data_IF_034729067784
#
_entry.id   IF_034729067784
#
_cell.length_a   1.000
_cell.length_b   1.000
_cell.length_c   1.000
_cell.angle_alpha   90.00
_cell.angle_beta   90.00
_cell.angle_gamma   90.00
#
_symmetry.space_group_name_H-M   'P 1'
#
loop_
_entity.id
_entity.type
_entity.pdbx_description
1 polymer ?
#
# COMPACT_ATOMS: atom_id res chain seq x y z
N UNK A 1 22.07 6.37 -4.24
CA UNK A 1 21.14 7.12 -4.12
C UNK A 1 19.68 6.55 -4.79
N UNK A 2 18.66 6.56 -4.53
CA UNK A 2 17.75 6.29 -4.75
C UNK A 2 17.27 7.08 -5.98
N UNK A 3 16.83 6.35 -7.60
CA UNK A 3 15.93 7.15 -8.72
C UNK A 3 14.63 7.77 -8.14
N UNK A 4 13.95 9.04 -8.60
CA UNK A 4 13.13 9.45 -8.38
C UNK A 4 12.65 9.25 -9.22
N UNK A 5 11.15 9.00 -8.99
CA UNK A 5 9.79 8.50 -9.55
C UNK A 5 8.84 9.86 -9.97
N UNK A 6 9.22 11.10 -9.35
CA UNK A 6 8.09 12.16 -10.10
C UNK A 6 9.27 13.44 -10.71
N UNK A 7 10.42 12.64 -11.30
CA UNK A 7 11.43 12.95 -12.38
C UNK A 7 11.32 12.45 -13.97
N UNK A 8 11.09 13.16 -14.86
CA UNK A 8 11.29 12.80 -15.95
C UNK A 8 12.39 13.83 -17.22
N UNK A 9 12.61 13.56 -18.05
CA UNK A 9 13.60 14.45 -18.83
C UNK A 9 12.58 15.41 -19.47
N UNK A 10 11.32 15.60 -19.15
CA UNK A 10 10.59 16.65 -19.29
C UNK A 10 9.96 17.49 -18.64
N UNK A 11 10.68 17.10 -17.17
CA UNK A 11 10.51 18.11 -16.08
C UNK A 11 9.79 16.84 -14.75
N UNK A 12 9.27 18.04 -14.00
CA UNK A 12 8.43 17.22 -12.76
C UNK A 12 7.48 16.72 -12.50
N UNK A 13 6.98 15.38 -12.19
CA UNK A 13 5.66 15.06 -11.78
C UNK A 13 4.98 15.30 -11.03
N UNK A 14 3.70 16.27 -11.03
CA UNK A 14 3.13 16.19 -9.67
C UNK A 14 2.84 14.84 -9.03
N UNK A 15 3.01 15.03 -7.72
CA UNK A 15 2.89 14.16 -7.05
C UNK A 15 2.40 14.39 -5.58
N UNK A 16 1.50 13.39 -5.33
CA UNK A 16 1.04 14.06 -3.79
C UNK A 16 0.25 12.49 -2.51
N UNK A 17 1.09 12.71 -1.67
CA UNK A 17 1.03 11.84 -0.58
C UNK A 17 -0.03 11.40 -0.04
N UNK A 18 -0.94 10.59 0.35
CA UNK A 18 -1.91 10.15 0.92
C UNK A 18 -1.93 11.59 2.46
N UNK A 19 -1.18 11.55 3.02
CA UNK A 19 -1.06 12.39 3.91
C UNK A 19 -1.40 13.99 3.59
N UNK A 20 -0.83 14.39 2.87
CA UNK A 20 -0.98 15.91 1.62
C UNK A 20 -2.20 15.76 1.16
N UNK A 21 -2.88 14.58 0.44
CA UNK A 21 -4.45 14.90 -0.12
C UNK A 21 -5.51 14.73 1.40
N UNK A 22 -5.35 13.92 2.08
CA UNK A 22 -6.64 13.70 3.30
C UNK A 22 -5.99 14.85 4.59
N UNK A 23 -4.90 15.96 4.50
CA UNK A 23 -4.40 16.28 5.57
C UNK A 23 -4.31 15.76 6.72
N UNK A 24 -4.14 14.69 6.39
CA UNK A 24 -3.83 13.55 7.39
C UNK A 24 -2.66 13.88 8.77
N UNK A 25 -2.36 13.48 10.24
CA UNK A 25 -1.29 13.19 10.95
C UNK A 25 -0.58 12.08 10.26
N UNK A 26 0.74 12.14 9.77
CA UNK A 26 1.10 11.05 9.59
C UNK A 26 2.16 10.31 10.64
N UNK A 27 2.22 11.09 11.56
CA UNK A 27 2.63 10.98 13.35
C UNK A 27 2.01 10.33 13.79
N UNK A 28 0.51 9.88 14.06
CA UNK A 28 -0.08 9.02 14.41
C UNK A 28 -0.82 7.65 13.95
N UNK A 29 -1.07 6.56 14.10
CA UNK A 29 -1.72 6.11 13.30
C UNK A 29 -3.04 6.52 13.05
N UNK A 30 -3.06 6.64 11.47
CA UNK A 30 -4.72 7.31 11.64
C UNK A 30 -5.62 6.90 10.17
N UNK A 31 -4.95 5.74 9.27
CA UNK A 31 -5.77 5.21 8.21
C UNK A 31 -5.82 3.71 8.59
N UNK A 32 -6.59 2.80 7.66
CA UNK A 32 -6.93 1.95 7.10
C UNK A 32 -6.70 1.84 5.82
N UNK A 33 -6.14 0.53 5.58
CA UNK A 33 -6.00 0.37 4.22
C UNK A 33 -7.43 0.26 3.10
N UNK A 34 -8.91 -0.20 3.76
CA UNK A 34 -9.55 0.00 3.05
C UNK A 34 -10.24 1.47 2.61
N UNK A 35 -9.44 2.31 3.07
CA UNK A 35 -9.61 3.94 2.96
C UNK A 35 -8.81 4.05 1.99
N UNK A 36 -7.34 3.63 2.18
CA UNK A 36 -6.32 3.82 1.30
C UNK A 36 -7.11 2.85 -0.36
N UNK A 37 -7.16 2.29 -0.44
CA UNK A 37 -7.80 1.43 -1.69
C UNK A 37 -9.07 2.09 -2.24
N UNK A 38 -10.03 2.63 -1.28
CA UNK A 38 -11.05 3.25 -1.76
C UNK A 38 -10.77 4.70 -2.49
N UNK A 39 -10.21 5.44 -2.10
CA UNK A 39 -9.46 6.82 -2.48
C UNK A 39 -8.43 6.45 -3.32
N UNK A 40 -8.03 5.36 -3.71
CA UNK A 40 -7.07 4.81 -5.02
C UNK A 40 -8.49 4.44 -5.90
N UNK A 41 -9.19 3.91 -5.97
CA UNK A 41 -10.16 3.43 -6.87
C UNK A 41 -10.99 5.04 -7.04
N UNK A 42 -11.84 6.19 -6.12
CA UNK A 42 -12.18 7.27 -6.48
C UNK A 42 -10.88 8.01 -7.29
N UNK A 43 -9.47 8.09 -7.18
CA UNK A 43 -9.00 9.38 -7.54
C UNK A 43 -8.64 8.35 -9.24
N UNK A 44 -8.30 7.13 -9.13
CA UNK A 44 -7.74 6.82 -10.64
C UNK A 44 -8.88 6.59 -11.99
N UNK A 45 -9.96 5.90 -11.11
CA UNK A 45 -11.31 5.20 -11.74
C UNK A 45 -10.48 4.05 -12.02
N UNK A 46 -9.46 3.32 -11.97
CA UNK A 46 -8.73 2.10 -12.18
C UNK A 46 -8.72 1.01 -11.19
N UNK A 47 -9.38 0.08 -11.75
CA UNK A 47 -9.34 -1.15 -10.77
C UNK A 47 -7.35 -1.67 -10.44
N UNK A 48 -6.92 -1.82 -11.75
CA UNK A 48 -5.53 -2.11 -11.90
C UNK A 48 -4.79 -1.64 -10.58
N UNK A 49 -4.61 0.19 -10.75
CA UNK A 49 -4.31 0.65 -9.95
C UNK A 49 -4.69 0.25 -7.96
N UNK A 50 -6.15 -0.20 -7.74
CA UNK A 50 -6.09 -0.70 -6.82
C UNK A 50 -5.60 -2.11 -6.24
N UNK A 51 -5.59 -2.84 -7.02
CA UNK A 51 -5.25 -4.14 -7.54
C UNK A 51 -3.25 -3.96 -7.29
N UNK A 52 -2.65 -3.21 -7.23
CA UNK A 52 -1.41 -2.56 -7.34
C UNK A 52 -1.11 -2.09 -6.17
N UNK A 53 -2.03 -1.21 -5.16
CA UNK A 53 -2.32 -1.03 -3.78
C UNK A 53 -2.30 -2.09 -2.94
N UNK A 54 -3.36 -3.27 -3.35
CA UNK A 54 -3.53 -4.18 -3.04
C UNK A 54 -2.34 -4.99 -2.59
N UNK A 55 -1.41 -5.28 -3.65
CA UNK A 55 -0.29 -5.72 -3.56
C UNK A 55 0.66 -4.98 -2.74
N UNK A 56 0.42 -4.00 -2.63
CA UNK A 56 1.68 -3.18 -2.01
C UNK A 56 1.04 -3.91 -0.78
N UNK A 57 0.39 -3.56 -0.03
CA UNK A 57 -0.29 -3.91 1.54
C UNK A 57 -0.17 -5.38 1.78
N UNK A 58 -0.26 -6.17 0.80
CA UNK A 58 0.58 -8.09 0.78
C UNK A 58 1.41 -7.82 1.16
N UNK A 59 2.54 -6.82 0.36
CA UNK A 59 4.06 -7.11 0.80
C UNK A 59 4.38 -6.80 2.11
N UNK A 60 3.86 -5.66 2.48
CA UNK A 60 4.44 -4.62 3.67
C UNK A 60 3.80 -5.78 4.80
N UNK A 61 2.26 -6.24 4.43
CA UNK A 61 2.20 -7.41 5.74
C UNK A 61 3.07 -8.84 5.66
N UNK A 62 3.20 -8.88 4.34
CA UNK A 62 4.25 -10.06 4.29
C UNK A 62 6.21 -10.00 5.21
N UNK A 63 6.64 -9.08 4.96
CA UNK A 63 7.92 -8.78 5.24
C UNK A 63 7.50 -7.41 6.87
N UNK A 64 6.54 -7.44 7.58
CA UNK A 64 6.76 -6.85 8.86
C UNK A 64 7.12 -5.85 8.37
N UNK A 65 6.87 -4.70 6.97
CA UNK A 65 7.19 -3.56 7.08
C UNK A 65 5.70 -2.65 7.80
N UNK A 66 5.94 -2.47 9.12
CA UNK A 66 4.56 -1.58 9.66
C UNK A 66 5.03 -0.36 9.90
N UNK A 67 6.33 0.58 9.18
CA UNK A 67 6.25 1.73 9.14
C UNK A 67 5.25 2.49 8.20
N UNK A 68 4.54 1.45 7.44
CA UNK A 68 3.23 1.73 6.22
C UNK A 68 2.67 3.25 6.52
N UNK A 69 2.77 3.93 6.92
CA UNK A 69 2.06 5.51 7.46
C UNK A 69 1.63 6.35 5.80
N UNK A 70 0.65 7.24 6.30
CA UNK A 70 -0.10 8.16 4.99
C UNK A 70 1.24 8.82 4.52
N UNK A 71 2.16 9.01 4.64
CA UNK A 71 3.13 9.04 3.65
C UNK A 71 4.11 8.67 2.72
N UNK A 72 3.59 7.28 2.73
CA UNK A 72 4.43 6.27 2.00
C UNK A 72 3.57 5.77 1.08
N UNK A 73 2.38 6.08 0.68
CA UNK A 73 1.46 6.09 -0.22
C UNK A 73 1.16 7.39 -0.93
N UNK A 74 1.52 7.69 -2.44
CA UNK A 74 1.71 8.64 -3.38
C UNK A 74 0.58 8.38 -4.41
N UNK A 75 0.17 9.59 -4.78
CA UNK A 75 -0.49 9.68 -6.08
C UNK A 75 0.09 10.38 -7.11
N UNK A 76 0.47 10.46 -8.14
CA UNK A 76 0.78 11.00 -9.55
C UNK A 76 -0.06 11.68 -10.49
N UNK A 77 -0.14 12.59 -11.02
CA UNK A 77 -0.96 13.40 -11.86
C UNK A 77 -0.38 13.34 -13.15
N UNK A 78 -0.26 12.48 -13.98
CA UNK A 78 0.74 12.32 -15.53
C UNK A 78 -0.25 12.47 -16.50
N UNK A 79 0.08 13.66 -17.22
CA UNK A 79 -0.92 14.66 -17.79
C UNK A 79 -2.43 14.93 -17.29
N UNK A 80 -3.65 14.60 -17.77
CA UNK A 80 -5.00 14.72 -16.92
C UNK A 80 -5.52 13.85 -15.96
N UNK A 81 -4.66 12.74 -16.10
CA UNK A 81 -4.72 11.48 -15.54
C UNK A 81 -4.08 11.06 -14.12
N UNK A 82 -4.61 10.78 -13.28
CA UNK A 82 -4.70 10.07 -11.84
C UNK A 82 -4.21 8.79 -11.70
N UNK A 83 -3.02 8.59 -11.11
CA UNK A 83 -1.92 7.23 -10.97
C UNK A 83 -1.13 6.87 -9.86
N UNK A 84 -1.75 5.61 -9.31
CA UNK A 84 -0.95 5.14 -7.89
C UNK A 84 0.62 5.75 -8.60
N UNK A 85 1.50 5.67 -7.54
CA UNK A 85 3.25 6.15 -7.67
C UNK A 85 3.37 4.58 -7.75
N UNK A 86 4.87 4.35 -7.72
CA UNK A 86 5.69 3.23 -7.94
C UNK A 86 5.88 3.02 -5.84
N UNK A 87 5.91 1.83 -5.32
CA UNK A 87 5.90 1.63 -4.06
C UNK A 87 7.21 2.16 -3.95
N UNK A 88 7.54 2.74 -2.84
CA UNK A 88 9.03 2.95 -2.07
C UNK A 88 9.21 3.27 -0.72
N UNK A 89 10.06 3.14 -0.34
CA UNK A 89 10.30 2.69 1.45
C UNK A 89 9.40 1.44 1.73
N UNK A 90 10.03 0.68 1.45
CA UNK A 90 9.59 -1.03 1.49
C UNK A 90 10.34 -2.06 2.14
N UNK A 91 10.72 -1.63 3.54
CA UNK A 91 11.88 -2.24 4.59
C UNK A 91 10.84 -2.53 5.37
N UNK A 92 11.19 -3.91 6.23
CA UNK A 92 10.83 -4.36 7.26
C UNK A 92 11.31 -3.50 8.41
N UNK A 93 10.00 -2.91 9.27
CA UNK A 93 9.39 -2.24 10.60
C UNK A 93 9.66 -2.47 11.57
N UNK A 94 9.19 -2.31 12.92
CA UNK A 94 8.69 -2.53 13.89
C UNK A 94 7.23 -1.76 13.89
N UNK A 95 7.41 -0.55 13.14
CA UNK A 95 6.17 0.78 13.06
C UNK A 95 5.95 1.23 14.49
N UNK A 96 4.71 1.47 14.90
CA UNK A 96 4.41 2.47 16.28
C UNK A 96 4.17 1.08 17.20
N UNK A 97 4.79 1.22 18.11
CA UNK A 97 4.21 0.09 19.22
C UNK A 97 4.22 -1.47 18.82
N UNK A 98 5.12 -2.28 17.96
CA UNK A 98 4.83 -2.97 16.82
C UNK A 98 3.86 -3.33 16.24
N UNK A 99 3.42 -2.47 15.67
CA UNK A 99 2.05 -2.73 14.65
C UNK A 99 2.19 -2.02 13.42
N UNK A 100 1.29 -2.19 12.45
CA UNK A 100 1.52 -1.70 11.80
C UNK A 100 0.70 0.23 11.75
N UNK A 101 1.19 0.95 11.11
CA UNK A 101 0.68 2.25 11.31
C UNK A 101 -0.35 2.40 10.21
N UNK A 102 -0.92 2.03 9.56
CA UNK A 102 -2.35 1.79 8.55
C UNK A 102 -2.89 0.23 8.96
N UNK A 103 -3.60 0.32 9.54
CA UNK A 103 -4.87 -0.86 10.03
C UNK A 103 -5.20 -1.31 8.53
N UNK A 104 -5.48 -2.97 9.08
CA UNK A 104 -6.16 -3.82 8.19
C UNK A 104 -6.72 -4.32 8.69
N UNK A 105 -8.22 -4.32 8.32
CA UNK A 105 -9.32 -4.84 8.97
C UNK A 105 -9.42 -4.58 10.56
N UNK A 106 -9.05 -3.08 11.18
CA UNK A 106 -8.67 -2.99 12.40
C UNK A 106 -8.03 -3.35 13.10
N UNK A 107 -7.09 -3.92 13.10
CA UNK A 107 -5.90 -4.95 13.27
C UNK A 107 -4.90 -3.98 12.92
N UNK A 108 -4.00 -3.62 14.18
CA UNK A 108 -2.46 -3.54 14.27
C UNK A 108 -1.39 -4.93 13.27
N UNK A 109 -2.01 -5.98 13.50
CA UNK A 109 -1.12 -7.35 13.76
C UNK A 109 -1.83 -8.22 13.05
N UNK A 110 -2.60 -7.80 11.16
CA UNK A 110 -3.31 -8.47 10.92
C UNK A 110 -2.66 -10.23 10.70
N UNK A 111 -4.28 -10.93 10.48
CA UNK A 111 -3.78 -12.36 9.76
C UNK A 111 -4.01 -12.10 8.52
N UNK A 112 -3.67 -12.94 7.70
CA UNK A 112 -4.35 -13.31 6.14
C UNK A 112 -5.76 -12.86 6.06
N UNK A 113 -6.47 -13.24 7.00
CA UNK A 113 -7.89 -13.60 6.58
C UNK A 113 -8.26 -11.85 7.05
N UNK A 114 -7.53 -11.43 7.79
CA UNK A 114 -7.95 -9.66 7.50
C UNK A 114 -7.52 -8.87 6.29
N UNK A 115 -6.32 -9.43 5.56
CA UNK A 115 -6.68 -9.09 4.49
C UNK A 115 -7.47 -9.33 3.16
N UNK A 116 -7.79 -10.57 3.41
CA UNK A 116 -8.73 -10.89 2.72
C UNK A 116 -9.94 -10.03 2.54
N UNK A 117 -10.15 -10.05 3.96
CA UNK A 117 -11.90 -9.36 4.79
C UNK A 117 -11.36 -7.58 3.98
N UNK A 118 -10.44 -6.95 3.57
CA UNK A 118 -10.17 -5.78 3.24
C UNK A 118 -10.25 -5.94 1.49
N UNK A 119 -9.97 -7.25 1.20
CA UNK A 119 -9.98 -7.04 -0.25
C UNK A 119 -11.49 -7.21 -0.94
N UNK A 120 -12.69 -8.52 0.21
CA UNK A 120 -13.54 -8.08 -0.32
C UNK A 120 -14.39 -6.96 0.13
N UNK A 121 -13.93 -5.87 0.96
CA UNK A 121 -14.43 -4.58 1.46
C UNK A 121 -14.44 -3.53 0.46
N UNK A 122 -13.36 -3.85 -0.44
CA UNK A 122 -13.74 -2.77 -2.10
C UNK A 122 -13.54 -3.94 -2.99
N UNK A 123 -14.04 -4.93 -2.87
CA UNK A 123 -15.00 -5.87 -4.17
C UNK A 123 -13.59 -6.29 -4.87
N UNK A 124 -12.74 -6.40 -4.24
CA UNK A 124 -11.89 -7.75 -5.14
C UNK A 124 -12.04 -8.99 -5.49
N UNK A 125 -12.08 -9.24 -6.57
CA UNK A 125 -12.22 -10.70 -7.26
C UNK A 125 -11.50 -11.71 -5.77
N UNK A 126 -12.34 -12.27 -5.54
CA UNK A 126 -11.64 -13.36 -4.71
C UNK A 126 -10.38 -14.14 -4.86
N UNK A 127 -10.52 -14.98 -6.12
CA UNK A 127 -9.76 -15.30 -6.75
C UNK A 127 -8.61 -14.65 -7.20
N UNK A 128 -8.56 -13.75 -7.76
CA UNK A 128 -7.12 -12.71 -8.08
C UNK A 128 -6.33 -12.33 -6.97
N UNK A 129 -7.60 -12.07 -5.73
CA UNK A 129 -6.96 -11.55 -4.30
C UNK A 129 -5.67 -12.52 -3.84
N UNK A 130 -6.54 -13.71 -4.03
CA UNK A 130 -5.94 -15.07 -3.23
C UNK A 130 -4.51 -15.39 -4.20
N UNK A 131 -4.64 -14.92 -4.97
CA UNK A 131 -3.72 -15.77 -6.38
C UNK A 131 -2.41 -13.97 -6.37
N UNK A 132 -2.71 -13.57 -5.79
CA UNK A 132 -1.73 -12.12 -5.24
C UNK A 132 -1.39 -12.41 -4.05
N UNK A 133 -2.21 -12.97 -2.72
CA UNK A 133 -1.25 -13.42 -1.98
C UNK A 133 -0.37 -14.23 -2.11
N UNK A 134 -1.04 -15.49 -2.82
CA UNK A 134 -0.01 -16.77 -2.69
C UNK A 134 1.14 -16.42 -3.16
N UNK A 135 1.26 -15.23 -4.63
CA UNK A 135 2.59 -14.68 -5.40
C UNK A 135 3.42 -13.66 -4.58
N UNK A 136 2.97 -13.71 -3.66
CA UNK A 136 4.23 -12.80 -2.71
C UNK A 136 4.50 -13.49 -2.03
N UNK A 137 3.69 -13.77 -1.35
CA UNK A 137 4.15 -15.04 0.08
C UNK A 137 5.13 -15.97 -0.50
N UNK A 138 4.93 -16.57 -1.78
CA UNK A 138 5.71 -17.36 -2.59
C UNK A 138 7.10 -16.54 -2.52
N UNK A 139 7.00 -15.50 -3.31
CA UNK A 139 8.21 -14.49 -3.55
C UNK A 139 9.40 -13.87 -2.54
N UNK A 140 8.51 -13.54 -1.77
CA UNK A 140 8.86 -13.31 -0.27
C UNK A 140 9.70 -14.47 1.00
N UNK A 141 9.16 -15.56 0.69
CA UNK A 141 10.08 -16.84 1.24
C UNK A 141 11.28 -17.23 0.20
N UNK A 142 11.07 -17.56 -0.80
CA UNK A 142 12.35 -17.72 -2.09
C UNK A 142 13.31 -16.86 -1.88
N UNK A 143 13.46 -15.12 -1.24
CA UNK A 143 14.15 -14.09 -1.05
C UNK A 143 14.50 -14.04 0.34
N UNK A 144 14.28 -15.20 1.22
CA UNK A 144 14.44 -14.96 2.36
C UNK A 144 13.85 -13.61 3.09
N UNK A 145 12.95 -12.81 2.61
CA UNK A 145 12.13 -11.81 3.47
C UNK A 145 11.23 -11.88 4.21
N UNK A 146 10.50 -13.16 3.96
CA UNK A 146 9.19 -13.25 4.55
C UNK A 146 9.22 -13.57 6.16
N UNK A 147 8.70 -12.62 6.46
CA UNK A 147 9.10 -11.89 8.28
C UNK A 147 7.67 -12.09 9.41
N UNK A 148 7.05 -12.50 8.29
CA UNK A 148 5.13 -12.47 9.54
C UNK A 148 5.06 -14.23 10.16
N UNK A 149 5.19 -14.14 11.00
CA UNK A 149 5.40 -15.18 11.89
C UNK A 149 3.78 -16.38 11.63
#
# INVERSE_FOLDING_TARGET
GVRRYDRTTEGKIHTISVAGLLNADYRIPCLEYIHLLKICHRLTSDMEQVYALFRQMVFNVAICNRDDHAKNFSFQLIGDEWRLSPAYDMLPSMGFNGYHTTAINNQGEPSWDDVMAVAAGVELHKKRATSICDEIIDKCKKKNMYMKK
#
